data_IF_472778932145
#
_entry.id   IF_472778932145
#
_cell.length_a   1.000
_cell.length_b   1.000
_cell.length_c   1.000
_cell.angle_alpha   90.00
_cell.angle_beta   90.00
_cell.angle_gamma   90.00
#
_symmetry.space_group_name_H-M   'P 1'
#
loop_
_entity.id
_entity.type
_entity.pdbx_description
1 polymer ?
#
# COMPACT_ATOMS: atom_id res chain seq x y z
N UNK A 1 -62.89 -44.33 -17.71
CA UNK A 1 -62.20 -43.14 -17.38
C UNK A 1 -60.95 -43.05 -17.67
N UNK A 2 -60.41 -42.34 -18.36
CA UNK A 2 -59.24 -42.64 -19.21
C UNK A 2 -58.34 -40.99 -19.02
N UNK A 3 -57.54 -41.00 -18.02
CA UNK A 3 -57.10 -39.68 -17.74
C UNK A 3 -55.70 -39.88 -18.51
N UNK A 4 -54.85 -39.63 -19.29
CA UNK A 4 -53.77 -39.74 -20.40
C UNK A 4 -52.82 -38.19 -19.40
N UNK A 5 -51.22 -38.76 -19.80
CA UNK A 5 -50.30 -37.59 -19.26
C UNK A 5 -50.13 -36.66 -20.13
N UNK A 6 -49.84 -35.41 -19.85
CA UNK A 6 -49.34 -34.12 -20.22
C UNK A 6 -47.52 -34.67 -20.62
N UNK A 7 -47.48 -33.99 -21.79
CA UNK A 7 -45.77 -34.04 -21.77
C UNK A 7 -44.87 -33.13 -21.73
N UNK A 8 -44.20 -33.05 -20.87
CA UNK A 8 -43.26 -31.44 -20.45
C UNK A 8 -42.47 -31.36 -21.88
N UNK A 9 -42.73 -30.23 -22.48
CA UNK A 9 -41.92 -29.55 -23.65
C UNK A 9 -40.39 -29.31 -22.95
N UNK A 10 -39.80 -29.33 -23.67
CA UNK A 10 -38.13 -29.23 -23.45
C UNK A 10 -38.23 -28.11 -24.58
N UNK A 11 -37.98 -26.58 -23.91
CA UNK A 11 -37.59 -25.76 -24.72
C UNK A 11 -35.66 -25.61 -24.83
N UNK A 12 -35.45 -25.97 -25.61
CA UNK A 12 -33.91 -25.64 -26.43
C UNK A 12 -33.57 -24.11 -26.40
N UNK A 13 -32.61 -23.70 -25.66
CA UNK A 13 -32.48 -22.50 -26.19
C UNK A 13 -31.20 -22.48 -27.27
N UNK A 14 -31.56 -21.60 -28.30
CA UNK A 14 -30.47 -21.41 -29.56
C UNK A 14 -29.15 -20.73 -29.18
N UNK A 15 -27.88 -21.41 -29.25
CA UNK A 15 -26.80 -21.15 -29.14
C UNK A 15 -26.57 -20.60 -30.43
N UNK A 16 -26.50 -18.94 -30.24
CA UNK A 16 -25.53 -18.11 -31.54
C UNK A 16 -24.81 -17.07 -31.37
N UNK A 17 -23.49 -17.37 -31.27
CA UNK A 17 -22.65 -16.58 -31.12
C UNK A 17 -22.68 -15.55 -32.19
N UNK A 18 -21.88 -14.39 -31.67
CA UNK A 18 -20.79 -13.51 -31.86
C UNK A 18 -20.11 -12.49 -31.65
N UNK A 19 -19.14 -11.74 -30.70
CA UNK A 19 -18.77 -10.54 -30.82
C UNK A 19 -18.74 -9.46 -31.35
N UNK A 20 -19.15 -8.03 -31.23
CA UNK A 20 -18.76 -7.21 -32.35
C UNK A 20 -17.65 -7.21 -32.50
N UNK A 21 -17.16 -6.81 -33.53
CA UNK A 21 -15.58 -7.09 -34.16
C UNK A 21 -15.49 -5.10 -33.37
N UNK A 22 -13.55 -5.30 -33.13
CA UNK A 22 -13.25 -4.02 -32.99
C UNK A 22 -12.80 -2.92 -34.31
N UNK A 23 -13.08 -1.75 -34.32
CA UNK A 23 -12.68 -1.14 -35.49
C UNK A 23 -11.53 -0.77 -35.05
N UNK A 24 -10.66 -1.05 -35.87
CA UNK A 24 -9.18 -0.75 -36.32
C UNK A 24 -9.49 0.55 -37.30
N UNK A 25 -8.80 1.46 -36.49
CA UNK A 25 -8.24 2.84 -37.03
C UNK A 25 -6.59 2.61 -37.28
N UNK A 26 -6.04 2.04 -38.52
CA UNK A 26 -4.83 2.33 -39.55
C UNK A 26 -4.78 3.51 -40.28
N UNK A 27 -3.78 4.44 -40.36
CA UNK A 27 -3.56 5.14 -40.64
C UNK A 27 -1.68 5.62 -39.79
N UNK A 28 -0.55 4.35 -40.34
CA UNK A 28 0.21 4.42 -41.42
C UNK A 28 0.48 6.26 -41.65
N UNK A 29 1.64 6.83 -41.19
CA UNK A 29 3.38 7.17 -41.64
C UNK A 29 4.36 7.18 -40.58
N UNK A 30 5.39 5.77 -40.59
CA UNK A 30 6.76 6.77 -41.06
C UNK A 30 7.60 6.98 -39.05
N UNK A 31 8.25 5.35 -39.39
CA UNK A 31 9.62 5.52 -38.81
C UNK A 31 10.01 6.21 -37.38
N UNK A 32 10.92 4.66 -36.69
CA UNK A 32 12.01 5.39 -35.94
C UNK A 32 12.19 4.40 -34.60
N UNK A 33 13.00 3.09 -34.57
CA UNK A 33 13.17 2.41 -33.84
C UNK A 33 13.24 2.44 -32.51
N UNK A 34 12.82 1.16 -31.63
CA UNK A 34 13.74 0.33 -30.58
C UNK A 34 13.43 0.48 -29.06
N UNK A 35 13.03 -0.56 -28.34
CA UNK A 35 13.65 -1.08 -27.03
C UNK A 35 11.99 -0.86 -26.26
N UNK A 36 11.68 -2.61 -25.73
CA UNK A 36 11.02 -2.74 -24.68
C UNK A 36 11.49 -2.60 -23.54
N UNK A 37 11.40 -2.45 -21.85
CA UNK A 37 9.84 -2.77 -21.78
C UNK A 37 9.55 -2.56 -20.65
N UNK A 38 8.04 -2.72 -19.83
CA UNK A 38 7.95 -3.09 -18.63
C UNK A 38 7.17 -1.97 -17.44
N UNK A 39 6.20 -1.82 -16.74
CA UNK A 39 5.36 -1.37 -15.77
C UNK A 39 5.16 0.00 -16.28
N UNK A 40 3.90 0.15 -16.26
CA UNK A 40 3.49 1.64 -16.26
C UNK A 40 2.54 1.93 -14.58
N UNK A 41 3.74 2.51 -13.57
CA UNK A 41 3.11 2.89 -12.37
C UNK A 41 1.88 3.30 -12.02
N UNK A 42 1.01 2.80 -11.74
CA UNK A 42 0.09 2.88 -10.95
C UNK A 42 -0.23 3.68 -9.90
N UNK A 43 0.32 5.20 -10.05
CA UNK A 43 -0.18 5.92 -9.70
C UNK A 43 -1.65 6.27 -8.41
N UNK A 44 -1.48 5.44 -7.32
CA UNK A 44 -2.71 5.60 -6.62
C UNK A 44 -2.39 7.16 -6.34
N UNK A 45 -4.00 8.11 -6.44
CA UNK A 45 -4.18 9.00 -6.54
C UNK A 45 -4.85 8.84 -4.63
N UNK A 46 -3.61 8.88 -3.58
CA UNK A 46 -3.79 9.38 -2.55
C UNK A 46 -4.79 10.82 -2.08
N UNK A 47 -6.19 10.10 -1.69
CA UNK A 47 -6.85 11.28 -1.01
C UNK A 47 -6.97 11.43 0.04
N UNK A 48 -5.29 12.37 0.47
CA UNK A 48 -5.50 12.88 1.48
C UNK A 48 -4.69 14.38 1.61
N UNK A 49 -4.65 15.22 0.13
CA UNK A 49 -4.08 16.59 0.08
C UNK A 49 -4.43 17.59 -0.79
N UNK A 50 -6.13 17.82 -0.26
CA UNK A 50 -6.47 18.88 -0.90
C UNK A 50 -6.29 20.36 -0.30
N UNK A 51 -5.14 20.34 0.07
CA UNK A 51 -4.76 21.87 0.73
C UNK A 51 -3.86 22.90 0.44
N UNK A 52 -2.88 21.91 -0.45
CA UNK A 52 -1.77 23.04 -1.23
C UNK A 52 -1.97 22.59 -2.44
N UNK A 53 -3.16 22.52 -3.39
CA UNK A 53 -3.26 23.08 -4.94
C UNK A 53 -3.44 24.53 -4.84
N UNK A 54 -2.99 24.72 -5.77
CA UNK A 54 -2.41 26.09 -6.48
C UNK A 54 -3.72 26.48 -6.42
N UNK A 55 -4.17 27.89 -6.26
CA UNK A 55 -5.49 28.03 -7.25
C UNK A 55 -5.83 27.82 -9.08
N UNK A 56 -4.48 27.98 -9.37
CA UNK A 56 -4.41 27.86 -11.08
C UNK A 56 -4.69 26.80 -11.17
N UNK A 57 -3.94 25.57 -11.01
CA UNK A 57 -4.14 23.86 -10.45
C UNK A 57 -5.95 23.89 -10.42
N UNK A 58 -6.38 24.36 -9.61
CA UNK A 58 -7.92 24.16 -9.03
C UNK A 58 -8.63 24.63 -10.13
N UNK A 59 -8.50 25.41 -10.64
CA UNK A 59 -8.89 26.26 -11.74
C UNK A 59 -9.11 25.62 -13.12
N UNK A 60 -7.77 24.60 -13.38
CA UNK A 60 -7.41 24.18 -14.89
C UNK A 60 -8.45 22.67 -14.46
N UNK A 61 -8.47 22.17 -13.48
CA UNK A 61 -8.99 20.69 -13.35
C UNK A 61 -10.46 21.28 -13.41
N UNK A 62 -10.98 22.05 -12.82
CA UNK A 62 -12.41 22.77 -13.45
C UNK A 62 -13.07 22.71 -14.83
N UNK A 63 -12.14 23.43 -14.88
CA UNK A 63 -12.14 23.30 -16.38
C UNK A 63 -11.87 22.36 -17.55
N UNK A 64 -11.12 21.18 -17.10
CA UNK A 64 -11.25 20.12 -17.45
C UNK A 64 -12.46 19.40 -17.68
N UNK A 65 -12.74 18.93 -16.30
CA UNK A 65 -14.55 18.88 -16.09
C UNK A 65 -15.23 19.54 -16.36
N UNK A 66 -15.40 21.08 -16.95
CA UNK A 66 -16.52 21.82 -17.43
C UNK A 66 -16.34 21.33 -19.04
N UNK A 67 -15.01 20.76 -19.13
CA UNK A 67 -15.13 20.63 -20.93
C UNK A 67 -15.66 19.25 -21.21
N UNK A 68 -15.59 18.06 -20.00
CA UNK A 68 -15.74 16.64 -19.99
C UNK A 68 -17.26 16.49 -20.16
N UNK A 69 -18.19 17.38 -19.11
CA UNK A 69 -19.29 17.57 -19.13
C UNK A 69 -19.97 18.38 -19.96
N UNK A 70 -19.69 19.26 -20.85
CA UNK A 70 -20.01 20.06 -22.09
C UNK A 70 -20.60 21.88 -21.83
N UNK A 71 -20.06 21.76 -19.96
CA UNK A 71 -20.44 23.12 -19.32
C UNK A 71 -19.64 24.08 -20.00
N UNK A 72 -19.35 24.60 -21.20
CA UNK A 72 -19.29 25.75 -21.62
C UNK A 72 -19.22 26.99 -20.94
N UNK A 73 -18.52 27.68 -20.89
CA UNK A 73 -18.86 29.27 -20.43
C UNK A 73 -19.54 29.89 -21.46
N UNK A 74 -20.30 30.31 -21.27
CA UNK A 74 -21.27 31.51 -21.97
C UNK A 74 -22.08 30.91 -23.40
N UNK A 75 -22.68 29.77 -23.16
CA UNK A 75 -23.99 29.42 -24.24
C UNK A 75 -25.00 28.83 -23.49
N UNK A 76 -25.03 28.32 -22.26
CA UNK A 76 -26.13 28.33 -21.51
C UNK A 76 -26.18 28.31 -19.94
N UNK A 77 -26.23 29.58 -20.00
CA UNK A 77 -26.37 30.19 -18.48
C UNK A 77 -27.40 31.64 -18.62
N UNK A 78 -28.08 31.23 -19.58
CA UNK A 78 -29.43 32.42 -19.77
C UNK A 78 -30.62 31.41 -19.26
N UNK A 79 -30.70 31.02 -18.41
CA UNK A 79 -32.51 30.51 -18.29
C UNK A 79 -32.30 30.10 -16.74
N UNK A 80 -33.17 30.64 -15.84
CA UNK A 80 -33.00 30.62 -14.22
C UNK A 80 -32.23 30.98 -13.48
N UNK A 81 -32.27 32.49 -13.09
CA UNK A 81 -32.19 33.57 -11.86
C UNK A 81 -32.27 34.71 -11.69
N UNK A 82 -33.86 34.86 -11.90
CA UNK A 82 -34.33 35.96 -11.20
C UNK A 82 -34.09 37.66 -11.56
N UNK A 83 -34.80 38.00 -12.70
CA UNK A 83 -35.37 39.59 -12.41
C UNK A 83 -36.58 39.74 -13.17
N UNK A 84 -37.48 40.04 -12.70
CA UNK A 84 -38.54 40.27 -13.25
C UNK A 84 -38.86 40.84 -14.53
N UNK A 85 -39.78 40.34 -15.58
CA UNK A 85 -40.74 41.08 -16.56
C UNK A 85 -41.43 39.68 -17.25
N UNK A 86 -42.47 39.35 -17.27
CA UNK A 86 -43.32 38.68 -18.25
C UNK A 86 -43.28 38.40 -19.29
N UNK A 87 -42.18 37.34 -19.46
CA UNK A 87 -42.05 36.16 -20.57
C UNK A 87 -43.06 35.01 -19.94
N UNK A 88 -43.61 34.90 -20.50
CA UNK A 88 -44.96 33.57 -20.67
C UNK A 88 -44.54 32.60 -21.37
N UNK A 89 -43.68 31.62 -20.26
CA UNK A 89 -43.18 30.46 -20.56
C UNK A 89 -43.93 30.16 -22.11
N UNK A 90 -42.97 29.93 -23.17
CA UNK A 90 -43.61 29.56 -24.52
C UNK A 90 -44.20 28.38 -24.23
N UNK A 91 -45.46 28.12 -24.62
CA UNK A 91 -46.28 26.87 -24.66
C UNK A 91 -45.68 26.12 -26.44
N UNK A 92 -45.20 26.89 -26.62
CA UNK A 92 -44.52 25.74 -28.08
C UNK A 92 -43.43 25.65 -28.48
N UNK A 93 -42.51 25.91 -27.57
CA UNK A 93 -41.00 25.42 -27.42
C UNK A 93 -40.94 24.26 -26.46
N UNK A 94 -40.35 22.57 -27.40
CA UNK A 94 -40.13 21.80 -26.64
C UNK A 94 -39.21 21.71 -25.60
N UNK A 95 -38.54 22.19 -25.80
CA UNK A 95 -37.28 22.49 -24.32
C UNK A 95 -38.11 23.08 -23.19
N UNK A 96 -38.93 23.81 -23.00
CA UNK A 96 -39.55 24.60 -22.33
C UNK A 96 -40.37 23.40 -21.23
N UNK A 97 -40.52 24.13 -19.88
CA UNK A 97 -40.97 23.31 -18.91
C UNK A 97 -42.65 23.69 -19.17
N UNK A 98 -43.08 24.49 -19.32
CA UNK A 98 -44.76 24.82 -19.54
C UNK A 98 -44.89 24.46 -20.98
N UNK A 99 -44.15 23.47 -21.50
CA UNK A 99 -44.63 23.34 -23.28
C UNK A 99 -45.82 22.06 -23.37
N UNK A 100 -46.55 22.71 -23.84
CA UNK A 100 -47.79 22.63 -24.34
C UNK A 100 -48.15 21.40 -25.78
N UNK A 101 -48.21 20.23 -25.73
CA UNK A 101 -48.05 19.34 -27.41
C UNK A 101 -48.88 19.58 -27.89
N UNK A 102 -50.20 19.83 -27.89
CA UNK A 102 -51.60 20.17 -27.99
C UNK A 102 -51.07 21.01 -28.91
N UNK A 103 -51.26 22.48 -28.12
CA UNK A 103 -50.96 23.69 -28.82
C UNK A 103 -49.62 23.92 -29.80
N UNK A 104 -48.64 23.13 -29.56
CA UNK A 104 -47.53 22.94 -30.39
C UNK A 104 -48.25 21.89 -32.36
N UNK A 105 -48.96 20.66 -31.63
CA UNK A 105 -48.90 20.39 -32.68
C UNK A 105 -50.13 21.18 -33.33
N UNK A 106 -51.19 21.70 -32.83
CA UNK A 106 -52.23 22.49 -34.21
C UNK A 106 -51.42 23.82 -34.66
N UNK A 107 -50.62 24.31 -33.98
CA UNK A 107 -49.58 25.24 -34.16
C UNK A 107 -48.36 24.98 -35.46
N UNK A 108 -48.10 23.83 -35.20
CA UNK A 108 -47.07 23.03 -36.84
C UNK A 108 -48.19 22.28 -37.77
N UNK A 109 -49.24 21.81 -37.73
CA UNK A 109 -49.95 21.32 -38.87
C UNK A 109 -50.89 22.82 -39.59
N UNK A 110 -50.78 23.97 -39.10
CA UNK A 110 -51.55 24.79 -39.55
C UNK A 110 -50.74 25.67 -40.36
N UNK A 111 -49.13 25.63 -39.95
CA UNK A 111 -48.14 26.50 -40.36
C UNK A 111 -47.39 25.30 -41.29
N UNK A 112 -47.15 24.64 -41.19
CA UNK A 112 -45.87 23.62 -42.26
C UNK A 112 -46.97 22.90 -43.48
N UNK A 113 -46.04 22.73 -44.42
CA UNK A 113 -46.40 21.87 -45.38
C UNK A 113 -46.18 20.19 -45.04
N UNK A 114 -46.52 19.40 -45.67
CA UNK A 114 -47.05 18.17 -45.31
C UNK A 114 -45.17 17.38 -45.79
N UNK A 115 -44.51 17.93 -46.50
CA UNK A 115 -42.88 17.49 -46.42
C UNK A 115 -42.34 17.95 -45.13
N UNK A 116 -42.75 19.27 -45.00
CA UNK A 116 -41.93 19.61 -43.58
C UNK A 116 -42.26 19.25 -42.30
N UNK A 117 -43.75 19.00 -42.24
CA UNK A 117 -44.72 17.88 -41.50
C UNK A 117 -43.48 16.68 -41.44
N UNK A 118 -43.52 15.33 -42.20
CA UNK A 118 -42.86 14.44 -42.33
C UNK A 118 -41.03 14.66 -42.19
N UNK A 119 -40.94 15.57 -42.52
CA UNK A 119 -39.21 15.89 -42.10
C UNK A 119 -38.99 15.98 -40.81
N UNK A 120 -39.93 17.03 -39.96
CA UNK A 120 -40.28 17.25 -38.53
C UNK A 120 -40.35 15.92 -37.60
N UNK A 121 -41.04 14.56 -38.04
CA UNK A 121 -41.32 13.74 -37.62
C UNK A 121 -40.46 13.18 -37.76
N UNK A 122 -39.53 12.43 -39.15
CA UNK A 122 -38.37 11.68 -38.99
C UNK A 122 -37.38 11.99 -37.66
N UNK A 123 -37.24 14.09 -37.51
CA UNK A 123 -36.38 14.12 -36.83
C UNK A 123 -36.75 14.14 -35.48
N UNK A 124 -37.59 14.18 -35.23
CA UNK A 124 -38.38 14.05 -33.79
C UNK A 124 -38.42 12.44 -33.30
N UNK A 125 -38.40 11.57 -34.25
CA UNK A 125 -38.67 9.81 -34.09
C UNK A 125 -37.21 9.58 -33.60
N UNK A 126 -35.85 10.30 -34.65
CA UNK A 126 -34.51 10.15 -34.30
C UNK A 126 -34.02 10.70 -32.56
N UNK A 127 -34.84 11.69 -32.40
CA UNK A 127 -33.93 12.30 -31.12
C UNK A 127 -34.86 11.43 -30.11
N UNK A 128 -36.01 11.06 -30.00
CA UNK A 128 -36.73 9.92 -29.24
C UNK A 128 -35.48 8.63 -29.37
N UNK A 129 -35.22 8.09 -30.20
CA UNK A 129 -34.23 6.79 -30.17
C UNK A 129 -32.88 7.54 -30.03
N UNK A 130 -32.73 8.62 -29.62
CA UNK A 130 -31.32 8.97 -29.38
C UNK A 130 -31.37 9.59 -27.83
N UNK A 131 -32.29 9.48 -27.70
CA UNK A 131 -33.08 10.40 -25.85
C UNK A 131 -33.15 9.03 -24.96
N UNK A 132 -33.59 7.64 -26.05
CA UNK A 132 -33.81 6.97 -25.41
C UNK A 132 -32.69 5.78 -24.98
N UNK A 133 -31.56 5.80 -26.36
CA UNK A 133 -30.38 5.57 -26.07
C UNK A 133 -29.01 6.35 -25.15
N UNK A 134 -29.43 7.38 -24.83
CA UNK A 134 -28.77 8.32 -23.86
C UNK A 134 -29.69 7.69 -22.48
N UNK A 135 -30.42 7.63 -21.93
CA UNK A 135 -31.47 7.52 -20.82
C UNK A 135 -30.42 5.70 -20.53
N UNK A 136 -30.73 4.96 -21.55
CA UNK A 136 -30.49 3.20 -20.96
C UNK A 136 -28.82 3.61 -21.36
N UNK A 137 -28.14 3.94 -21.59
CA UNK A 137 -26.29 4.02 -21.34
C UNK A 137 -26.30 4.73 -20.22
N UNK A 138 -27.19 6.30 -19.60
CA UNK A 138 -27.01 6.37 -18.59
C UNK A 138 -27.16 5.40 -16.85
N UNK A 139 -27.99 5.22 -17.28
CA UNK A 139 -29.16 4.16 -16.16
C UNK A 139 -28.15 2.34 -16.60
N UNK A 140 -27.91 2.35 -17.26
CA UNK A 140 -26.77 0.78 -17.30
C UNK A 140 -25.49 1.45 -16.68
N UNK A 141 -25.11 2.79 -17.37
CA UNK A 141 -23.30 3.01 -16.46
C UNK A 141 -23.38 3.36 -15.11
N UNK A 142 -24.68 3.88 -14.47
CA UNK A 142 -24.72 4.21 -13.31
C UNK A 142 -25.26 3.14 -12.37
N UNK A 143 -26.27 2.30 -12.67
CA UNK A 143 -27.05 1.17 -11.98
C UNK A 143 -25.19 0.16 -12.01
N UNK A 144 -24.25 0.25 -13.25
CA UNK A 144 -23.70 -0.83 -13.41
C UNK A 144 -22.26 -0.46 -12.34
N UNK A 145 -21.61 0.83 -12.21
CA UNK A 145 -20.85 1.35 -11.41
C UNK A 145 -21.94 1.28 -9.74
N UNK A 146 -22.34 1.78 -9.57
CA UNK A 146 -23.51 1.31 -7.88
C UNK A 146 -23.29 -0.25 -7.25
N UNK A 147 -23.41 -0.98 -8.34
CA UNK A 147 -23.67 -2.53 -8.39
C UNK A 147 -22.22 -2.95 -8.07
N UNK A 148 -21.14 -2.74 -8.81
CA UNK A 148 -19.59 -2.04 -8.55
C UNK A 148 -19.19 -1.80 -7.32
N UNK A 149 -19.69 -0.44 -6.85
CA UNK A 149 -19.43 0.00 -5.97
C UNK A 149 -19.65 -0.57 -4.75
N UNK A 150 -21.27 -1.45 -4.32
CA UNK A 150 -21.95 -1.97 -3.48
C UNK A 150 -20.92 -3.15 -3.37
N UNK A 151 -20.69 -4.00 -4.47
CA UNK A 151 -19.51 -4.91 -4.56
C UNK A 151 -18.02 -4.95 -3.23
N UNK A 152 -17.56 -3.45 -4.04
CA UNK A 152 -16.46 -3.09 -3.32
C UNK A 152 -16.48 -2.55 -1.76
N UNK A 153 -17.90 -2.31 -1.45
CA UNK A 153 -18.25 -1.94 0.25
C UNK A 153 -18.75 -3.02 0.67
N UNK A 154 -18.84 -4.52 -0.05
CA UNK A 154 -19.16 -5.83 0.39
C UNK A 154 -17.65 -6.29 1.16
N UNK A 155 -17.22 -6.67 0.08
CA UNK A 155 -15.69 -7.06 -0.22
C UNK A 155 -14.80 -6.41 1.25
N UNK A 156 -15.33 -4.45 1.28
CA UNK A 156 -14.31 -4.19 2.48
C UNK A 156 -14.99 -4.22 3.62
N UNK A 157 -16.34 -4.56 4.13
CA UNK A 157 -17.31 -4.74 5.01
C UNK A 157 -16.98 -6.29 5.69
N UNK A 158 -17.03 -7.12 4.78
CA UNK A 158 -16.39 -8.61 5.23
C UNK A 158 -14.90 -8.33 5.64
N UNK A 159 -13.66 -8.17 5.34
CA UNK A 159 -12.30 -7.40 5.44
C UNK A 159 -12.57 -7.14 6.82
N UNK A 160 -13.74 -5.99 7.32
CA UNK A 160 -13.07 -5.16 8.18
C UNK A 160 -12.59 -5.76 9.62
N UNK A 161 -13.71 -6.66 9.73
CA UNK A 161 -13.67 -7.27 11.21
C UNK A 161 -12.61 -7.98 11.20
N UNK A 162 -11.93 -8.71 10.52
CA UNK A 162 -10.15 -9.03 10.41
C UNK A 162 -8.94 -8.37 10.77
N UNK A 163 -9.82 -7.34 9.64
CA UNK A 163 -8.98 -5.63 10.44
C UNK A 163 -8.74 -5.08 11.53
N UNK A 164 -9.63 -4.91 12.51
CA UNK A 164 -9.86 -4.70 13.66
C UNK A 164 -10.07 -5.58 15.14
N UNK A 165 -9.56 -7.20 14.28
CA UNK A 165 -9.38 -7.69 15.16
C UNK A 165 -7.52 -7.83 15.37
N UNK A 166 -6.39 -8.21 13.91
CA UNK A 166 -5.31 -7.20 14.07
C UNK A 166 -5.25 -6.83 14.51
N UNK A 167 -6.05 -5.17 14.64
CA UNK A 167 -5.97 -4.05 15.23
C UNK A 167 -6.02 -4.07 17.40
N UNK A 168 -6.99 -4.59 17.40
CA UNK A 168 -7.06 -5.36 19.12
C UNK A 168 -5.79 -5.86 19.23
N UNK A 169 -5.50 -7.42 18.65
CA UNK A 169 -4.30 -8.14 18.88
C UNK A 169 -2.87 -7.29 19.26
N UNK A 170 -3.08 -5.88 18.09
CA UNK A 170 -1.70 -5.43 18.00
C UNK A 170 -1.75 -4.43 19.35
N UNK A 171 -2.89 -3.85 19.59
CA UNK A 171 -2.92 -2.83 20.99
C UNK A 171 -2.90 -4.15 22.28
N UNK A 172 -3.16 -5.08 22.14
CA UNK A 172 -2.40 -6.26 23.48
C UNK A 172 -1.23 -6.16 23.51
N UNK A 173 -0.53 -6.46 22.53
CA UNK A 173 0.74 -6.62 22.23
C UNK A 173 1.39 -5.65 22.55
N UNK A 174 1.08 -4.27 22.48
CA UNK A 174 1.72 -2.91 22.69
C UNK A 174 1.46 -2.63 24.83
N UNK A 175 -0.04 -3.66 24.55
CA UNK A 175 -0.18 -2.89 26.12
C UNK A 175 1.26 -3.89 27.03
N UNK A 176 1.22 -5.58 26.43
CA UNK A 176 2.12 -5.76 27.14
C UNK A 176 3.84 -5.96 27.22
N UNK A 177 3.80 -5.00 26.00
CA UNK A 177 5.12 -4.45 25.62
C UNK A 177 5.41 -3.36 26.75
N UNK A 178 4.80 -2.59 26.98
CA UNK A 178 4.35 -1.29 27.70
C UNK A 178 4.46 -2.18 29.55
N UNK A 179 3.57 -2.86 29.63
CA UNK A 179 3.44 -3.77 30.75
C UNK A 179 5.02 -4.20 31.23
N UNK A 180 6.11 -4.96 30.01
CA UNK A 180 7.65 -5.38 30.20
C UNK A 180 7.93 -4.35 30.02
N UNK A 181 8.56 -2.95 29.42
CA UNK A 181 9.10 -1.88 29.64
C UNK A 181 9.33 -1.74 31.41
N UNK A 182 7.83 -1.46 31.56
CA UNK A 182 7.75 -0.88 32.68
C UNK A 182 8.15 -1.98 33.87
N UNK A 183 8.07 -3.11 33.60
CA UNK A 183 8.25 -4.03 34.41
C UNK A 183 9.97 -3.92 34.78
N UNK A 184 10.80 -3.87 33.31
CA UNK A 184 12.22 -3.71 32.97
C UNK A 184 12.81 -2.66 33.82
N UNK A 185 11.56 -1.27 33.48
CA UNK A 185 12.38 -0.31 34.42
C UNK A 185 12.56 -0.29 35.93
N UNK A 186 11.49 -0.71 36.29
CA UNK A 186 11.70 -0.95 37.92
C UNK A 186 12.57 -1.84 38.35
N UNK A 187 12.65 -3.24 37.25
CA UNK A 187 14.30 -3.98 37.60
C UNK A 187 15.54 -2.83 37.46
N UNK A 188 15.53 -2.15 36.41
CA UNK A 188 16.99 -1.59 36.54
C UNK A 188 16.89 -0.30 37.16
N UNK A 189 15.99 0.45 37.85
CA UNK A 189 15.92 0.81 38.38
C UNK A 189 16.44 0.29 40.11
N UNK A 190 16.44 -0.66 40.48
CA UNK A 190 16.72 -1.40 41.39
C UNK A 190 18.18 -2.06 40.92
N UNK A 191 18.80 -2.53 39.74
CA UNK A 191 19.85 -2.35 39.54
C UNK A 191 20.70 -0.96 39.88
N UNK A 192 19.89 0.11 39.06
CA UNK A 192 20.87 0.78 39.53
C UNK A 192 21.44 1.71 41.11
N UNK A 193 20.26 1.67 41.33
CA UNK A 193 20.49 1.50 42.85
C UNK A 193 21.80 0.41 43.75
N UNK A 194 21.75 -0.38 43.47
CA UNK A 194 22.80 -1.64 43.60
C UNK A 194 24.02 -1.21 42.97
N UNK A 195 24.21 -0.63 42.11
CA UNK A 195 25.66 -0.49 40.80
C UNK A 195 26.63 0.68 41.25
N UNK A 196 25.72 1.53 41.84
CA UNK A 196 26.46 3.02 42.13
C UNK A 196 27.32 2.90 43.98
N UNK A 197 27.61 1.18 44.28
CA UNK A 197 28.21 1.01 45.35
C UNK A 197 29.45 0.25 44.88
N UNK A 198 29.41 -0.21 43.49
CA UNK A 198 30.22 -1.67 43.39
C UNK A 198 31.38 -0.68 42.13
N UNK A 199 31.91 0.55 41.73
CA UNK A 199 32.97 1.09 40.99
C UNK A 199 33.97 1.10 41.49
N UNK A 200 34.71 0.48 42.77
CA UNK A 200 35.95 0.18 43.36
C UNK A 200 36.29 -1.16 43.39
N UNK A 201 36.53 -1.86 42.15
CA UNK A 201 36.74 -3.13 42.37
C UNK A 201 38.25 -2.54 42.06
N UNK A 202 39.03 -3.27 43.19
CA UNK A 202 40.49 -3.15 42.83
C UNK A 202 41.36 -3.66 41.44
N UNK A 203 42.25 -3.46 40.86
CA UNK A 203 42.69 -3.67 39.20
C UNK A 203 43.05 -5.08 39.45
N UNK A 204 43.13 -5.50 40.33
CA UNK A 204 43.37 -7.13 40.81
C UNK A 204 42.72 -8.08 40.11
N UNK A 205 41.34 -7.55 40.87
CA UNK A 205 40.10 -8.30 40.47
C UNK A 205 39.59 -8.26 38.67
N UNK A 206 40.23 -7.42 37.79
CA UNK A 206 39.95 -7.32 36.78
C UNK A 206 41.02 -8.09 36.09
N UNK A 207 42.31 -8.42 36.12
CA UNK A 207 43.45 -9.00 36.17
C UNK A 207 42.97 -10.49 36.19
N UNK A 208 42.11 -10.68 37.29
CA UNK A 208 41.54 -12.09 37.46
C UNK A 208 40.34 -12.42 36.40
N UNK A 209 40.09 -11.71 36.14
CA UNK A 209 38.73 -11.84 35.20
C UNK A 209 39.50 -11.85 33.89
N UNK A 210 40.36 -11.40 33.26
CA UNK A 210 40.93 -11.31 31.99
C UNK A 210 42.14 -12.56 31.86
N UNK A 211 42.27 -13.02 32.83
CA UNK A 211 43.20 -14.75 33.18
C UNK A 211 42.27 -15.94 32.48
N UNK A 212 41.15 -15.59 33.10
CA UNK A 212 39.77 -16.52 33.24
C UNK A 212 39.52 -16.58 32.43
N UNK A 213 39.09 -15.67 31.76
CA UNK A 213 38.55 -15.53 30.23
C UNK A 213 39.20 -15.95 29.13
N UNK A 214 41.03 -15.39 29.11
CA UNK A 214 42.15 -16.08 28.83
C UNK A 214 42.26 -17.42 29.10
N UNK A 215 42.07 -18.17 29.96
CA UNK A 215 42.24 -19.75 29.82
C UNK A 215 41.39 -20.52 29.20
N UNK A 216 39.77 -20.26 29.36
CA UNK A 216 38.73 -20.31 28.87
C UNK A 216 38.69 -20.82 27.39
N UNK A 217 39.36 -19.36 26.79
CA UNK A 217 39.66 -19.05 25.34
C UNK A 217 40.89 -20.27 24.69
N UNK A 218 41.69 -20.35 25.39
CA UNK A 218 42.93 -21.06 25.37
C UNK A 218 42.68 -22.34 25.34
N UNK A 219 42.07 -22.97 26.14
CA UNK A 219 41.11 -23.91 25.96
C UNK A 219 40.46 -24.78 24.94
N UNK A 220 39.54 -23.81 24.83
CA UNK A 220 38.89 -23.79 23.49
C UNK A 220 39.50 -23.80 22.18
N UNK A 221 40.40 -22.74 21.86
CA UNK A 221 41.41 -23.30 20.60
C UNK A 221 41.79 -24.61 20.69
N UNK A 222 42.29 -25.20 21.77
CA UNK A 222 43.10 -26.66 21.79
C UNK A 222 41.88 -27.34 21.30
N UNK A 223 40.56 -27.37 22.12
CA UNK A 223 39.23 -28.09 21.26
C UNK A 223 39.23 -28.13 20.16
N UNK A 224 39.30 -26.54 19.74
CA UNK A 224 39.04 -26.49 17.71
C UNK A 224 40.53 -27.16 17.21
N UNK A 225 41.19 -27.19 17.75
CA UNK A 225 42.94 -28.00 16.57
C UNK A 225 43.31 -26.93 16.16
N UNK A 226 43.49 -25.68 16.64
CA UNK A 226 44.25 -24.70 15.97
C UNK A 226 45.59 -24.69 16.05
N UNK A 227 45.94 -23.81 15.13
CA UNK A 227 47.14 -23.88 14.83
C UNK A 227 48.37 -23.48 15.99
N UNK A 228 49.26 -24.26 16.74
CA UNK A 228 50.36 -24.31 17.75
C UNK A 228 50.33 -23.16 17.88
N UNK A 229 50.72 -22.16 16.64
CA UNK A 229 51.64 -20.91 16.97
C UNK A 229 50.53 -19.95 16.99
N UNK A 230 49.63 -20.13 16.33
CA UNK A 230 48.49 -19.29 17.04
C UNK A 230 47.89 -19.28 18.28
N UNK A 231 48.27 -20.46 19.32
CA UNK A 231 47.66 -20.44 20.52
C UNK A 231 48.94 -19.77 21.36
N UNK A 232 50.36 -19.85 20.90
CA UNK A 232 51.36 -19.18 22.19
C UNK A 232 51.17 -17.92 21.11
N UNK A 233 51.10 -17.30 20.14
CA UNK A 233 50.82 -15.62 19.73
C UNK A 233 50.04 -15.33 20.56
N UNK A 234 48.83 -15.87 20.98
CA UNK A 234 47.28 -15.46 22.00
C UNK A 234 47.77 -15.72 23.33
N UNK A 235 48.66 -16.68 23.61
CA UNK A 235 49.29 -16.69 25.37
C UNK A 235 50.10 -15.33 25.33
N UNK A 236 51.25 -15.13 24.55
CA UNK A 236 51.92 -14.22 24.92
C UNK A 236 51.39 -12.02 24.92
N UNK A 237 50.09 -12.34 23.78
CA UNK A 237 49.82 -11.29 23.59
C UNK A 237 48.64 -11.36 25.20
N UNK A 238 48.49 -12.04 25.97
CA UNK A 238 48.10 -11.72 27.45
C UNK A 238 48.49 -11.96 28.25
N UNK A 239 49.68 -12.64 28.31
CA UNK A 239 50.85 -12.38 29.24
C UNK A 239 51.38 -10.76 28.95
N UNK A 240 51.65 -10.17 27.77
CA UNK A 240 51.96 -8.63 27.61
C UNK A 240 51.03 -8.02 28.46
N UNK A 241 49.63 -8.26 28.56
CA UNK A 241 48.93 -7.41 29.37
C UNK A 241 48.19 -7.16 30.04
N UNK A 242 49.11 -8.07 30.60
CA UNK A 242 48.99 -8.06 32.26
C UNK A 242 50.15 -7.90 32.74
N UNK A 243 51.13 -7.62 32.00
CA UNK A 243 52.83 -7.16 32.40
C UNK A 243 52.82 -5.57 32.14
N UNK A 244 51.73 -5.19 31.45
CA UNK A 244 52.01 -3.81 30.85
C UNK A 244 51.60 -3.24 32.56
N UNK A 245 51.03 -3.51 33.15
CA UNK A 245 50.00 -3.12 34.43
C UNK A 245 51.03 -3.22 35.64
N UNK A 246 52.06 -3.45 35.53
CA UNK A 246 53.15 -3.47 36.82
C UNK A 246 52.81 -2.61 37.88
N UNK A 247 51.85 -2.54 38.40
CA UNK A 247 51.82 -1.90 39.96
C UNK A 247 51.85 -2.64 41.49
N UNK A 248 52.71 -2.07 42.32
CA UNK A 248 53.56 -2.97 43.25
C UNK A 248 52.59 -3.38 44.35
N UNK A 249 51.85 -3.98 44.00
CA UNK A 249 50.37 -4.56 44.62
C UNK A 249 50.31 -5.99 45.29
N UNK A 250 50.83 -6.28 46.41
CA UNK A 250 51.20 -8.01 46.67
C UNK A 250 50.37 -8.57 46.80
N UNK A 251 48.82 -8.27 47.11
CA UNK A 251 47.73 -8.97 47.51
C UNK A 251 47.17 -10.43 46.77
N UNK A 252 47.35 -10.03 45.91
CA UNK A 252 46.45 -11.58 44.44
C UNK A 252 47.60 -12.00 43.36
N UNK A 253 49.11 -11.09 43.78
CA UNK A 253 50.33 -11.79 42.63
C UNK A 253 50.62 -13.09 42.66
N UNK A 254 50.64 -14.00 43.57
CA UNK A 254 51.04 -15.29 43.52
C UNK A 254 49.62 -15.82 42.63
N UNK A 255 48.79 -15.77 42.77
CA UNK A 255 46.89 -16.34 42.51
C UNK A 255 47.44 -15.97 40.70
N UNK A 256 47.57 -14.71 40.63
CA UNK A 256 47.75 -14.41 39.13
C UNK A 256 49.51 -15.18 38.55
N UNK A 257 50.64 -15.32 39.05
CA UNK A 257 51.15 -15.94 38.54
C UNK A 257 51.38 -17.88 39.00
N UNK A 258 50.38 -17.91 39.61
CA UNK A 258 50.02 -19.65 39.54
C UNK A 258 49.33 -20.06 38.13
N UNK A 259 47.91 -19.33 38.05
CA UNK A 259 47.40 -19.49 36.76
C UNK A 259 48.23 -19.09 35.26
N UNK A 260 48.99 -17.80 35.36
CA UNK A 260 50.27 -17.76 34.54
C UNK A 260 51.03 -19.27 34.42
N UNK A 261 51.90 -19.95 34.98
CA UNK A 261 52.12 -20.59 35.05
C UNK A 261 51.41 -22.33 34.62
N UNK A 262 50.01 -22.46 35.02
CA UNK A 262 49.11 -23.68 34.56
C UNK A 262 49.11 -23.33 33.13
N UNK A 263 49.15 -21.96 32.85
CA UNK A 263 48.59 -21.50 31.39
C UNK A 263 49.99 -22.34 30.78
N UNK A 264 51.23 -21.58 31.20
CA UNK A 264 52.68 -22.14 30.73
C UNK A 264 52.42 -23.52 30.45
N UNK A 265 52.61 -24.48 31.39
CA UNK A 265 52.33 -25.76 31.18
C UNK A 265 51.24 -25.83 29.94
N UNK A 266 50.05 -25.66 29.97
CA UNK A 266 49.23 -26.49 28.96
C UNK A 266 49.84 -25.60 27.87
N UNK A 267 50.26 -24.79 27.51
CA UNK A 267 51.08 -24.41 25.86
C UNK A 267 52.38 -25.22 25.91
N UNK A 268 52.91 -25.76 26.99
CA UNK A 268 54.21 -26.55 26.68
C UNK A 268 54.10 -28.17 26.87
N UNK A 269 52.98 -28.79 26.79
CA UNK A 269 52.36 -30.02 27.05
C UNK A 269 52.18 -30.16 25.00
N UNK A 270 51.85 -28.76 24.42
CA UNK A 270 51.84 -29.14 23.07
C UNK A 270 52.61 -29.57 22.10
N UNK A 271 52.79 -30.74 21.63
CA UNK A 271 53.82 -31.26 20.86
C UNK A 271 55.05 -29.99 20.27
N UNK A 272 55.53 -29.87 19.80
CA UNK A 272 56.59 -28.86 19.04
C UNK A 272 56.31 -30.11 17.86
N UNK A 273 55.60 -29.65 16.46
CA UNK A 273 55.73 -30.01 15.19
C UNK A 273 57.70 -29.64 14.87
N UNK A 274 58.60 -30.91 15.00
CA UNK A 274 59.65 -30.50 13.98
C UNK A 274 59.49 -30.55 12.68
N UNK A 275 60.34 -29.20 12.42
CA UNK A 275 60.59 -29.44 11.17
C UNK A 275 60.65 -30.16 10.11
N UNK A 276 59.86 -30.19 9.32
CA UNK A 276 59.61 -31.16 8.14
C UNK A 276 59.20 -30.59 6.74
N UNK A 277 60.31 -30.57 6.16
CA UNK A 277 60.60 -30.12 4.70
C UNK A 277 59.65 -30.14 3.91
#
# INVERSE_FOLDING_TARGET
>A
MSASPIPRRHSEMPVRGTPPRKISTFTDNGRGETRSPDQGEMRRGSSNNTANISFEQRKARREQFRNFYGLKEGQHSSSNSSSNENTKADQLDIDSLSFNASAYYEDLISKQSLKGLMEKAYSLNSDIGNLEGSRHSLVYNHHHQLFEAGDTISKLNSRTPQLISIVNQLQESFSNIEQLIDSISVITDKQSNGKAQNEDLSIDNKRLEILRNGKERIELMITAKESPKEIRSYYESLKEKIQTDETDDQGNKEEIDNQLKELEKIVEELPQEKEGA
#
